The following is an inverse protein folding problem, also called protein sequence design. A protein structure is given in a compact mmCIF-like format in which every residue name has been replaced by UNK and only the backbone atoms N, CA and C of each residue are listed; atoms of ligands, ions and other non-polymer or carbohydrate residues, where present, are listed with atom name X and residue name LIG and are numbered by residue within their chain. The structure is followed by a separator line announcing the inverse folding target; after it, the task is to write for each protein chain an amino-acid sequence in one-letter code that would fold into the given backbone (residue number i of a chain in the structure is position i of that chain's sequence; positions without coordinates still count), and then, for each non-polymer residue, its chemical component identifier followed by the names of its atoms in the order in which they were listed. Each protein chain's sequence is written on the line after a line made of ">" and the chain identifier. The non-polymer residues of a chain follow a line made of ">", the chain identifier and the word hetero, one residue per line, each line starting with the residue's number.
data_IF_718472039076
#
_entry.id   IF_718472039076
#
_cell.length_a   1.000
_cell.length_b   1.000
_cell.length_c   1.000
_cell.angle_alpha   90.00
_cell.angle_beta   90.00
_cell.angle_gamma   90.00
#
_symmetry.space_group_name_H-M   'P 1'
#
loop_
_entity.id
_entity.type
_entity.pdbx_description
1 polymer ?
#
# COMPACT_ATOMS: atom_id res chain seq x y z
N UNK A 1 16.62 -2.49 -17.90
CA UNK A 1 16.82 -3.87 -18.43
C UNK A 1 17.88 -4.87 -17.60
N UNK A 2 18.92 -4.17 -17.14
CA UNK A 2 19.61 -5.12 -16.30
C UNK A 2 19.15 -4.98 -14.67
N UNK A 3 18.22 -3.81 -13.83
CA UNK A 3 17.82 -3.63 -12.66
C UNK A 3 16.28 -4.67 -12.84
N UNK A 4 15.92 -4.98 -13.82
CA UNK A 4 14.50 -5.80 -14.56
C UNK A 4 15.21 -7.47 -13.45
N UNK A 5 16.24 -7.97 -14.04
CA UNK A 5 16.83 -9.36 -14.01
C UNK A 5 17.35 -9.04 -11.97
N UNK A 6 17.03 -7.78 -11.75
CA UNK A 6 17.57 -7.93 -9.87
C UNK A 6 16.31 -7.71 -9.10
N UNK A 7 15.28 -7.93 -10.07
CA UNK A 7 14.04 -8.31 -9.34
C UNK A 7 13.68 -9.49 -8.58
N UNK A 8 14.13 -9.36 -7.50
CA UNK A 8 13.69 -10.43 -6.76
C UNK A 8 11.90 -10.98 -6.99
N UNK A 9 11.52 -12.07 -6.72
CA UNK A 9 10.36 -12.59 -6.37
C UNK A 9 10.06 -11.93 -4.30
N UNK A 10 9.13 -11.47 -3.39
CA UNK A 10 8.57 -11.63 -2.38
C UNK A 10 7.52 -12.55 -2.16
N UNK A 11 8.16 -13.58 -1.23
CA UNK A 11 7.42 -14.12 -0.15
C UNK A 11 6.61 -13.74 1.46
N UNK A 12 5.55 -13.63 1.15
CA UNK A 12 4.54 -13.11 2.53
C UNK A 12 4.01 -14.32 3.13
N UNK A 13 4.65 -15.28 4.07
CA UNK A 13 4.41 -16.28 4.79
C UNK A 13 3.93 -17.54 4.24
N UNK A 14 4.07 -17.41 2.96
CA UNK A 14 3.84 -18.30 2.11
C UNK A 14 2.52 -18.76 1.53
N UNK A 15 1.75 -17.08 1.86
CA UNK A 15 0.31 -17.01 1.32
C UNK A 15 0.31 -15.91 0.34
N UNK A 16 1.14 -15.39 0.35
CA UNK A 16 1.12 -14.16 -0.75
C UNK A 16 2.46 -14.45 -1.47
N UNK A 17 2.52 -14.25 -2.58
CA UNK A 17 3.99 -14.15 -3.76
C UNK A 17 3.49 -12.79 -4.69
N UNK A 18 4.96 -12.18 -4.35
CA UNK A 18 4.93 -11.28 -5.90
C UNK A 18 5.62 -11.45 -6.69
N UNK A 19 5.56 -10.99 -8.05
CA UNK A 19 6.48 -12.11 -9.01
C UNK A 19 6.41 -10.87 -9.94
N UNK A 20 7.51 -10.86 -10.68
CA UNK A 20 7.64 -10.64 -12.04
C UNK A 20 7.12 -11.55 -13.15
N UNK A 21 6.83 -11.20 -14.44
CA UNK A 21 5.84 -11.99 -15.43
C UNK A 21 7.05 -13.15 -16.19
N UNK A 22 8.18 -12.87 -15.48
CA UNK A 22 9.38 -13.65 -15.98
C UNK A 22 9.68 -14.79 -14.78
N UNK A 23 9.02 -14.30 -13.44
CA UNK A 23 9.09 -15.49 -12.51
C UNK A 23 8.26 -16.78 -12.77
N UNK A 24 8.53 -17.77 -12.12
CA UNK A 24 7.71 -18.75 -12.30
C UNK A 24 6.52 -18.70 -11.37
N UNK A 25 5.11 -19.45 -11.82
CA UNK A 25 4.12 -19.30 -10.52
C UNK A 25 3.96 -20.41 -9.90
N UNK A 26 3.62 -19.79 -8.38
CA UNK A 26 3.59 -20.46 -7.26
C UNK A 26 2.20 -21.09 -7.17
N UNK A 27 2.10 -21.70 -5.87
CA UNK A 27 0.89 -22.51 -5.49
C UNK A 27 0.32 -21.28 -4.70
N UNK A 28 0.88 -20.27 -4.31
CA UNK A 28 0.07 -19.29 -3.06
C UNK A 28 -1.05 -18.65 -3.24
N UNK A 29 -1.58 -18.80 -2.41
CA UNK A 29 -3.30 -18.24 -2.04
C UNK A 29 -3.16 -17.27 -3.46
N UNK A 30 -2.60 -16.10 -3.06
CA UNK A 30 -2.61 -14.87 -3.79
C UNK A 30 -0.82 -14.65 -4.61
N UNK A 31 -1.03 -14.92 -5.34
CA UNK A 31 -0.24 -15.19 -6.87
C UNK A 31 -0.30 -13.32 -7.88
N UNK A 32 0.57 -12.83 -7.01
CA UNK A 32 0.39 -11.16 -7.88
C UNK A 32 1.72 -10.91 -8.81
N UNK A 33 1.30 -10.69 -9.81
CA UNK A 33 2.29 -9.97 -11.18
C UNK A 33 2.26 -8.69 -11.15
N UNK A 34 3.87 -8.31 -10.95
CA UNK A 34 4.04 -7.14 -11.86
C UNK A 34 4.82 -6.64 -12.27
N UNK A 35 4.93 -5.99 -13.48
CA UNK A 35 5.84 -5.50 -13.80
C UNK A 35 6.78 -4.19 -13.36
N UNK A 36 8.20 -4.85 -13.28
CA UNK A 36 9.13 -3.94 -12.16
C UNK A 36 9.70 -3.24 -13.38
N UNK A 37 8.87 -1.91 -13.46
CA UNK A 37 9.18 -0.41 -14.23
C UNK A 37 9.73 0.11 -13.00
N UNK A 38 10.40 1.71 -13.11
CA UNK A 38 11.44 2.24 -12.60
C UNK A 38 10.70 2.49 -11.38
N UNK A 39 9.03 2.75 -11.37
CA UNK A 39 8.07 2.69 -10.15
C UNK A 39 8.43 2.14 -8.80
N UNK A 40 8.87 0.83 -9.38
CA UNK A 40 8.96 -0.11 -8.01
C UNK A 40 10.86 0.60 -7.43
N UNK A 41 9.91 1.43 -6.32
CA UNK A 41 10.89 1.89 -5.36
C UNK A 41 12.81 0.74 -4.81
N UNK A 42 13.77 1.45 -5.21
CA UNK A 42 14.75 0.88 -4.74
C UNK A 42 14.93 0.47 -3.13
N UNK A 43 14.96 -0.50 -2.36
CA UNK A 43 15.10 -0.40 -0.88
C UNK A 43 14.14 -0.99 -0.24
N UNK A 44 12.82 -1.07 -1.02
CA UNK A 44 11.41 -0.63 -0.12
C UNK A 44 11.05 -2.44 -0.27
N UNK A 45 11.38 -3.40 -0.26
CA UNK A 45 10.77 -4.63 -0.02
C UNK A 45 10.29 -4.93 2.02
N UNK A 46 11.07 -4.50 2.34
CA UNK A 46 10.94 -4.81 3.67
C UNK A 46 9.19 -3.74 3.66
N UNK A 47 9.53 -2.76 3.67
CA UNK A 47 7.98 -1.75 3.99
C UNK A 47 7.00 -2.83 2.96
N UNK A 48 7.24 -2.70 1.48
CA UNK A 48 6.09 -4.11 1.08
C UNK A 48 5.94 -4.84 1.31
N UNK A 49 6.79 -6.20 2.33
CA UNK A 49 6.41 -7.20 2.90
C UNK A 49 5.91 -6.91 4.30
N UNK A 50 5.87 -5.83 4.95
CA UNK A 50 5.31 -5.86 6.36
C UNK A 50 3.73 -5.22 6.28
N UNK A 51 3.50 -4.17 5.16
CA UNK A 51 1.93 -3.73 4.53
C UNK A 51 1.19 -4.82 4.17
N UNK A 52 2.11 -5.86 3.20
CA UNK A 52 1.49 -7.08 2.73
C UNK A 52 0.82 -8.13 3.96
N UNK A 53 1.91 -8.13 5.04
CA UNK A 53 1.40 -9.48 6.14
C UNK A 53 0.30 -8.12 7.04
N UNK A 54 0.49 -6.79 7.01
CA UNK A 54 -0.45 -6.46 7.43
C UNK A 54 -2.04 -6.73 7.04
N UNK A 55 -2.24 -6.62 5.65
CA UNK A 55 -3.68 -6.49 4.77
C UNK A 55 -3.75 -8.30 4.85
N UNK A 56 -2.87 -9.31 4.72
CA UNK A 56 -3.47 -10.86 5.07
C UNK A 56 -4.03 -11.37 6.18
N UNK A 57 -3.32 -10.38 7.72
CA UNK A 57 -3.50 -10.61 8.80
C UNK A 57 -5.04 -9.63 9.01
N UNK A 58 -5.48 -8.49 8.29
CA UNK A 58 -6.78 -8.06 8.78
C UNK A 58 -7.76 -8.23 7.72
N UNK A 59 -9.04 -8.16 7.96
CA UNK A 59 -9.80 -7.94 7.03
C UNK A 59 -10.35 -6.77 6.37
N UNK A 60 -10.01 -6.97 4.91
CA UNK A 60 -10.64 -5.95 4.33
C UNK A 60 -11.82 -6.89 2.92
N UNK A 61 -12.40 -7.15 3.68
CA UNK A 61 -13.65 -8.19 2.65
C UNK A 61 -14.62 -7.16 2.60
N UNK A 62 -15.26 -6.39 1.75
CA UNK A 62 -16.14 -5.43 1.78
C UNK A 62 -16.19 -4.00 1.80
N UNK A 63 -15.41 -3.78 2.39
CA UNK A 63 -14.51 -2.72 2.45
C UNK A 63 -13.56 -1.55 1.17
N UNK A 64 -14.11 -0.81 1.62
CA UNK A 64 -13.92 0.62 0.32
C UNK A 64 -12.19 0.42 1.12
N UNK A 65 -10.97 0.61 0.19
CA UNK A 65 -9.96 0.72 0.31
C UNK A 65 -9.12 1.62 -0.46
N UNK A 66 -8.28 2.95 0.32
CA UNK A 66 -7.12 3.53 -0.31
C UNK A 66 -5.78 3.00 0.08
N UNK A 67 -5.26 2.94 -1.63
CA UNK A 67 -4.01 2.72 -1.95
C UNK A 67 -3.21 4.52 -1.79
N UNK A 68 -2.50 4.66 -1.11
CA UNK A 68 -2.31 6.28 -1.27
C UNK A 68 -0.45 5.95 -1.13
N UNK A 69 0.00 6.86 -2.89
CA UNK A 69 1.32 6.45 -2.57
C UNK A 69 1.62 5.33 -3.67
N UNK A 70 0.17 4.83 -4.23
CA UNK A 70 0.54 2.84 -4.50
C UNK A 70 1.81 2.65 -5.20
N UNK A 71 2.68 3.61 -6.13
CA UNK A 71 3.83 2.99 -6.81
C UNK A 71 3.20 1.81 -8.17
N UNK A 72 3.60 0.53 -7.54
CA UNK A 72 2.88 -0.25 -8.69
C UNK A 72 1.61 -0.86 -8.62
N UNK A 73 0.75 -0.57 -7.80
CA UNK A 73 -0.18 -0.93 -6.91
C UNK A 73 -0.30 -2.27 -6.32
N UNK A 74 0.80 -2.90 -6.10
CA UNK A 74 0.79 -4.61 -5.22
C UNK A 74 -0.42 -4.15 -4.34
N UNK A 75 -0.22 -3.28 -3.19
CA UNK A 75 -1.36 -3.32 -1.79
C UNK A 75 -2.70 -3.06 -2.29
N UNK A 76 -3.03 -2.62 -3.32
CA UNK A 76 -4.54 -2.47 -3.59
C UNK A 76 -4.71 -3.91 -4.81
N UNK A 77 -3.85 -4.37 -4.94
CA UNK A 77 -4.35 -5.18 -5.65
C UNK A 77 -4.46 -6.70 -4.92
N UNK A 78 -3.78 -6.63 -3.71
CA UNK A 78 -3.85 -7.78 -2.72
C UNK A 78 -5.20 -7.37 -2.37
N UNK A 79 -5.49 -6.06 -1.93
CA UNK A 79 -7.32 -5.57 -0.65
C UNK A 79 -8.11 -5.92 -2.12
N UNK A 80 -7.90 -5.96 -3.58
CA UNK A 80 -8.82 -6.37 -4.37
C UNK A 80 -9.22 -8.35 -4.98
N UNK A 81 -7.64 -8.93 -4.33
CA UNK A 81 -7.73 -9.68 -4.30
C UNK A 81 -8.78 -10.63 -3.15
N UNK A 82 -8.13 -10.02 -1.98
CA UNK A 82 -9.10 -10.05 -0.49
C UNK A 82 -10.31 -10.16 -0.50
N UNK A 83 -11.10 -9.63 -1.34
CA UNK A 83 -12.43 -9.10 -1.70
C UNK A 83 -13.11 -8.08 -1.43
N UNK A 84 -12.22 -6.52 -1.49
CA UNK A 84 -12.61 -5.29 -1.08
C UNK A 84 -13.95 -5.32 -1.85
N UNK A 85 -14.39 -4.37 -1.41
CA UNK A 85 -15.76 -3.59 -2.72
C UNK A 85 -14.97 -2.54 -3.55
N UNK A 86 -14.35 -2.08 -3.35
CA UNK A 86 -13.52 -0.70 -4.08
C UNK A 86 -12.26 -0.67 -3.69
N UNK A 87 -11.25 -0.44 -4.07
CA UNK A 87 -9.89 -0.02 -4.13
C UNK A 87 -9.66 1.45 -4.71
N UNK A 88 -9.49 2.28 -4.37
CA UNK A 88 -8.64 3.56 -4.75
C UNK A 88 -7.19 3.86 -4.82
N UNK A 89 -6.74 3.61 -5.82
CA UNK A 89 -5.12 3.91 -5.96
C UNK A 89 -4.69 5.20 -6.16
N UNK A 90 -3.64 5.74 -5.69
CA UNK A 90 -3.25 7.28 -6.50
C UNK A 90 -1.89 7.31 -5.85
N UNK A 91 -1.35 7.85 -7.35
CA UNK A 91 0.10 8.39 -6.84
C UNK A 91 0.28 9.83 -7.93
N UNK A 92 1.45 10.28 -7.32
CA UNK A 92 1.62 11.69 -8.11
C UNK A 92 2.26 11.42 -9.32
N UNK A 93 3.08 10.10 -9.26
CA UNK A 93 4.07 10.09 -10.63
C UNK A 93 3.16 9.50 -11.77
N UNK A 94 3.42 10.27 -12.93
CA UNK A 94 2.56 9.38 -14.05
C UNK A 94 3.37 8.13 -14.46
N UNK A 95 4.40 7.90 -14.21
CA UNK A 95 4.63 6.49 -14.21
C UNK A 95 4.44 5.31 -13.54
N UNK A 96 4.26 5.67 -12.24
CA UNK A 96 3.24 4.89 -11.51
C UNK A 96 1.56 4.88 -11.63
N UNK A 97 1.12 5.93 -12.03
CA UNK A 97 -0.08 5.96 -12.60
C UNK A 97 -0.43 5.19 -13.57
N UNK A 98 0.01 4.75 -14.64
CA UNK A 98 -0.02 4.29 -15.87
C UNK A 98 0.20 2.91 -15.27
N UNK A 99 1.66 2.56 -14.50
CA UNK A 99 1.88 1.33 -14.62
C UNK A 99 0.80 0.42 -13.57
N UNK A 100 0.67 1.19 -12.30
CA UNK A 100 -0.90 0.64 -12.14
C UNK A 100 -2.16 -0.24 -12.52
N UNK A 101 -2.22 1.00 -13.50
CA UNK A 101 -3.26 0.61 -14.70
C UNK A 101 -2.92 -0.78 -14.80
N UNK A 102 -1.90 -1.14 -15.46
CA UNK A 102 -1.73 -2.30 -15.96
C UNK A 102 -1.12 -3.18 -15.59
N UNK A 103 -0.67 -3.47 -14.21
CA UNK A 103 -0.29 -4.27 -13.25
C UNK A 103 -1.88 -4.91 -13.07
N UNK A 104 -3.19 -3.62 -12.70
CA UNK A 104 -4.56 -3.75 -11.81
C UNK A 104 -4.85 -4.69 -13.01
N UNK A 105 -4.43 -4.44 -14.61
CA UNK A 105 -5.31 -5.23 -15.31
C UNK A 105 -4.56 -6.77 -15.54
N UNK A 106 -3.52 -6.73 -15.30
CA UNK A 106 -2.30 -7.82 -15.39
C UNK A 106 -3.13 -9.18 -14.20
N UNK A 107 -3.32 -8.55 -13.19
CA UNK A 107 -4.19 -9.45 -12.23
C UNK A 107 -5.62 -9.18 -12.04
N UNK A 108 -6.10 -9.32 -13.09
CA UNK A 108 -7.49 -9.15 -13.75
C UNK A 108 -8.67 -8.32 -12.06
N UNK A 109 -7.91 -7.08 -11.44
CA UNK A 109 -8.47 -6.53 -10.86
C UNK A 109 -9.38 -5.39 -11.14
N UNK A 110 -11.38 -5.78 -11.53
CA UNK A 110 -11.39 -4.65 -12.16
C UNK A 110 -12.10 -3.58 -11.31
N UNK A 111 -12.01 -3.80 -9.88
CA UNK A 111 -12.04 -3.03 -9.08
C UNK A 111 -11.72 -1.61 -8.32
N UNK A 112 -10.64 -1.70 -9.06
CA UNK A 112 -9.41 -0.66 -8.97
C UNK A 112 -9.38 0.60 -10.05
N UNK A 113 -9.57 1.65 -8.79
CA UNK A 113 -9.73 3.00 -9.64
C UNK A 113 -8.14 3.53 -9.43
N UNK A 114 -7.31 3.72 -10.14
CA UNK A 114 -6.31 4.96 -10.16
C UNK A 114 -6.29 5.90 -10.89
N UNK A 115 -6.08 7.11 -9.52
CA UNK A 115 -5.55 8.63 -10.51
C UNK A 115 -3.96 9.10 -9.84
N UNK A 116 -3.88 9.90 -10.72
CA UNK A 116 -2.85 10.43 -11.04
C UNK A 116 -3.17 12.14 -10.11
N UNK A 117 -2.36 11.81 -8.51
CA UNK A 117 -2.40 13.13 -8.21
C UNK A 117 -1.93 12.51 -6.51
N UNK A 118 -2.03 13.80 -5.86
CA UNK A 118 -1.71 14.25 -4.19
C UNK A 118 -2.97 14.12 -3.45
N UNK A 119 -2.37 14.22 -1.83
CA UNK A 119 -3.90 13.94 -0.82
C UNK A 119 -4.54 14.97 -1.55
N UNK A 120 -4.36 16.32 -1.79
CA UNK A 120 -5.42 17.15 -2.42
C UNK A 120 -6.60 16.67 -2.97
N UNK A 121 -6.44 15.88 -3.75
CA UNK A 121 -7.50 14.71 -4.30
C UNK A 121 -8.45 14.55 -3.72
N UNK A 122 -8.04 13.60 -2.60
CA UNK A 122 -8.74 13.03 -1.47
C UNK A 122 -10.22 13.83 -0.78
N UNK A 123 -11.13 12.69 -0.50
CA UNK A 123 -12.56 13.54 -0.47
C UNK A 123 -12.14 14.20 1.34
N UNK A 124 -13.10 15.08 1.28
CA UNK A 124 -12.75 16.12 2.97
C UNK A 124 -13.90 15.47 4.09
N UNK A 125 -14.59 14.24 3.42
CA UNK A 125 -15.51 13.82 4.17
C UNK A 125 -14.87 12.17 4.44
N UNK A 126 -15.63 11.70 4.85
CA UNK A 126 -15.76 9.68 5.37
C UNK A 126 -15.53 9.41 4.24
N UNK A 127 -14.88 8.39 3.67
CA UNK A 127 -15.83 7.65 2.30
C UNK A 127 -14.47 6.24 2.69
N UNK A 128 -13.28 6.32 3.25
CA UNK A 128 -12.70 4.60 3.25
C UNK A 128 -13.14 3.88 4.61
N UNK A 129 -12.93 2.85 4.49
CA UNK A 129 -12.70 1.81 5.82
C UNK A 129 -11.03 1.85 6.04
N UNK A 130 -10.67 1.42 5.02
CA UNK A 130 -9.03 1.45 5.05
C UNK A 130 -8.15 2.31 4.53
N UNK A 131 -7.06 3.10 4.70
CA UNK A 131 -6.27 3.67 3.96
C UNK A 131 -4.95 3.01 4.51
N UNK A 132 -4.58 2.79 3.06
CA UNK A 132 -2.71 2.42 3.22
C UNK A 132 -1.66 3.96 2.70
N UNK A 133 -0.67 3.63 3.33
CA UNK A 133 0.36 4.51 3.04
C UNK A 133 1.65 4.08 3.20
N UNK A 134 2.25 3.94 2.09
CA UNK A 134 3.73 2.98 1.95
C UNK A 134 4.46 4.60 1.74
N UNK A 135 4.67 5.66 2.17
CA UNK A 135 5.15 6.46 1.91
C UNK A 135 5.97 7.18 2.95
N UNK A 136 7.22 8.22 2.48
CA UNK A 136 8.44 8.93 3.51
C UNK A 136 7.34 9.81 4.35
N UNK A 137 8.48 9.29 6.04
CA UNK A 137 7.77 10.11 7.03
C UNK A 137 7.11 11.53 6.74
N UNK A 138 8.03 13.00 6.31
CA UNK A 138 7.71 13.97 5.95
C UNK A 138 6.16 14.14 5.31
N UNK A 139 6.36 13.50 4.08
CA UNK A 139 5.07 13.32 3.52
C UNK A 139 3.87 12.40 4.03
N UNK A 140 3.89 11.87 4.88
CA UNK A 140 2.99 11.35 5.74
C UNK A 140 2.43 12.16 6.90
N UNK A 141 3.38 13.15 7.61
CA UNK A 141 2.75 14.13 8.62
C UNK A 141 2.27 15.45 7.91
N UNK A 142 2.80 15.60 7.24
CA UNK A 142 1.95 16.85 6.19
C UNK A 142 0.72 16.25 5.70
N UNK A 143 0.20 15.64 5.12
CA UNK A 143 -0.91 14.86 4.88
C UNK A 143 -2.00 14.14 5.78
N UNK A 144 -1.40 14.00 6.91
CA UNK A 144 -1.72 13.32 7.91
C UNK A 144 -3.26 13.56 8.46
N UNK A 145 -3.59 15.42 7.83
CA UNK A 145 -5.05 15.04 8.40
C UNK A 145 -6.29 14.89 7.14
N UNK A 146 -5.48 15.12 6.20
CA UNK A 146 -6.29 14.80 4.65
C UNK A 146 -6.83 12.88 4.64
N UNK A 147 -5.67 12.50 5.42
CA UNK A 147 -6.05 10.94 5.89
C UNK A 147 -7.00 10.80 6.66
N UNK A 148 -7.31 11.34 7.65
CA UNK A 148 -7.73 11.08 8.80
C UNK A 148 -9.38 11.74 8.37
N UNK A 149 -9.09 12.53 7.50
CA UNK A 149 -10.42 13.46 7.27
C UNK A 149 -11.36 12.37 5.89
N UNK A 150 -10.63 11.55 5.69
CA UNK A 150 -11.42 10.94 4.60
C UNK A 150 -11.37 9.71 4.52
N UNK A 151 -11.32 9.08 5.89
CA UNK A 151 -11.41 7.99 6.46
C UNK A 151 -12.91 7.94 7.68
N UNK A 152 -13.77 6.68 7.76
CA UNK A 152 -14.72 6.44 8.26
C UNK A 152 -14.61 6.24 9.43
N UNK A 153 -15.39 6.24 10.36
CA UNK A 153 -15.08 6.23 11.97
C UNK A 153 -15.47 4.65 12.46
N UNK A 154 -13.81 4.66 12.78
CA UNK A 154 -13.95 2.66 13.12
C UNK A 154 -12.87 2.55 12.07
N UNK A 155 -12.63 3.51 11.09
CA UNK A 155 -11.42 2.47 10.02
C UNK A 155 -10.12 2.57 10.07
N UNK A 156 -9.59 1.88 9.67
CA UNK A 156 -7.96 1.68 9.80
C UNK A 156 -6.75 2.62 8.99
N UNK A 157 -5.85 2.84 9.11
CA UNK A 157 -4.76 3.46 8.42
C UNK A 157 -3.61 2.26 9.03
N UNK A 158 -2.92 1.73 8.14
CA UNK A 158 -1.48 1.20 8.00
C UNK A 158 -0.81 1.70 7.37
N UNK A 159 0.62 2.72 8.18
CA UNK A 159 1.59 3.78 7.54
C UNK A 159 2.69 2.70 7.49
N UNK A 160 3.57 2.84 6.80
CA UNK A 160 5.24 2.41 6.46
C UNK A 160 5.75 3.18 5.57
N UNK A 161 7.26 3.25 5.42
CA UNK A 161 8.37 3.88 4.33
C UNK A 161 9.14 4.98 5.16
N UNK A 162 9.86 4.42 6.49
CA UNK A 162 9.86 5.42 7.42
C UNK A 162 10.78 4.17 8.50
N UNK A 163 11.68 4.51 9.39
CA UNK A 163 12.24 3.86 10.44
C UNK A 163 11.79 4.11 11.63
N UNK A 164 12.27 2.67 12.50
CA UNK A 164 12.07 2.89 13.70
C UNK A 164 12.15 4.20 14.83
N UNK A 165 13.24 5.18 15.02
CA UNK A 165 13.50 6.28 14.87
C UNK A 165 12.20 7.38 14.72
N UNK A 166 11.69 6.86 13.46
CA UNK A 166 10.64 8.06 13.03
C UNK A 166 8.88 8.05 13.52
N UNK A 167 9.04 6.49 14.64
CA UNK A 167 7.99 6.49 14.84
C UNK A 167 6.52 7.65 15.94
N UNK A 168 7.83 8.32 16.79
CA UNK A 168 7.09 9.49 17.87
C UNK A 168 6.41 10.15 16.57
N UNK A 169 7.01 10.66 15.96
CA UNK A 169 6.48 11.72 14.84
C UNK A 169 5.73 11.21 14.21
N UNK A 170 5.46 10.20 13.30
CA UNK A 170 4.14 9.64 13.22
C UNK A 170 3.11 9.63 13.78
N UNK A 171 3.54 8.92 15.28
CA UNK A 171 2.70 8.65 16.16
C UNK A 171 1.86 10.09 16.78
N UNK A 172 2.19 11.21 16.62
CA UNK A 172 2.14 12.43 17.24
C UNK A 172 1.17 13.03 16.04
N UNK A 173 1.43 12.84 14.84
CA UNK A 173 0.64 13.46 13.77
C UNK A 173 -0.53 12.69 13.96
N UNK A 174 -0.89 11.33 14.20
CA UNK A 174 -1.79 10.50 13.80
C UNK A 174 -2.94 10.70 15.40
N UNK A 175 -2.29 11.04 16.31
CA UNK A 175 -3.64 11.10 17.41
C UNK A 175 -3.57 12.79 17.32
N UNK A 176 -2.96 13.90 16.76
CA UNK A 176 -3.01 14.91 16.50
C UNK A 176 -5.06 14.63 15.81
N UNK A 177 -4.82 13.81 14.87
CA UNK A 177 -6.27 13.79 14.23
C UNK A 177 -7.45 12.43 14.42
N UNK A 178 -6.92 12.40 15.66
CA UNK A 178 -8.22 11.42 16.71
C UNK A 178 -7.29 10.07 16.52
N UNK A 179 -6.79 9.63 15.79
CA UNK A 179 -5.88 8.24 15.29
C UNK A 179 -5.53 7.77 16.71
N UNK A 180 -6.00 6.42 17.20
CA UNK A 180 -5.10 5.61 17.97
C UNK A 180 -3.86 4.49 17.57
N UNK A 181 -3.28 4.30 18.14
CA UNK A 181 -2.19 3.34 17.66
C UNK A 181 -2.69 1.95 18.46
N UNK A 182 -2.33 0.67 17.63
CA UNK A 182 -2.63 -0.38 17.44
C UNK A 182 -1.41 -1.58 17.76
N UNK A 183 -0.92 -1.70 16.72
CA UNK A 183 0.00 -2.51 16.75
C UNK A 183 1.29 -2.11 15.82
N UNK A 184 1.91 -2.85 15.48
CA UNK A 184 3.60 -2.74 14.48
C UNK A 184 4.01 -3.98 14.40
N UNK A 185 4.26 -3.72 12.65
CA UNK A 185 5.69 -4.26 12.54
C UNK A 185 7.06 -4.13 12.42
N UNK A 186 8.00 -4.82 12.44
CA UNK A 186 9.74 -4.49 12.37
C UNK A 186 10.20 -5.05 11.50
N UNK A 187 11.26 -4.36 10.77
CA UNK A 187 11.84 -5.77 9.99
C UNK A 187 12.85 -4.52 9.22
N UNK A 188 14.42 -4.98 9.01
CA UNK A 188 15.65 -4.05 9.37
C UNK A 188 15.56 -2.90 9.54
N UNK A 189 15.36 -2.46 10.87
CA UNK A 189 15.06 -1.09 10.94
C UNK A 189 13.91 -0.50 10.56
N UNK A 190 13.46 -0.69 9.08
CA UNK A 190 11.43 -0.42 8.90
C UNK A 190 10.50 -0.88 9.58
N UNK A 191 9.74 -0.02 9.72
CA UNK A 191 8.59 -0.36 10.52
C UNK A 191 7.30 0.06 9.82
N UNK A 192 6.22 -0.58 10.50
CA UNK A 192 4.70 -0.80 9.42
C UNK A 192 3.67 -0.48 11.07
N UNK A 193 3.30 0.34 11.12
CA UNK A 193 2.45 0.53 11.89
C UNK A 193 1.18 0.72 11.93
N UNK A 194 -0.09 0.49 12.29
CA UNK A 194 -1.32 0.34 12.58
C UNK A 194 -1.93 1.23 13.23
#
# INVERSE_FOLDING_TARGET
>A
EEWEKNFSPIDVDGVCYIRAPFHEKTAATYDIVIEPKMSFGTGHHETTFMMTRHILQNDVKDKVVLDMGCGTAILAILASLRGATQVDAIDIDNWCYLNSIENAERNNCLNIQVFEGDASILAKEPKYDVVLANINRNILIKDMKSYGDCLKSGGEIYFSGFYVEDIPYIQKAAEAEGLSYVSQLEKNNWVSLK
#
